data_IF_084409605921
#
_entry.id   IF_084409605921
#
_cell.length_a   1.000
_cell.length_b   1.000
_cell.length_c   1.000
_cell.angle_alpha   90.00
_cell.angle_beta   90.00
_cell.angle_gamma   90.00
#
_symmetry.space_group_name_H-M   'P 1'
#
loop_
_entity.id
_entity.type
_entity.pdbx_description
1 polymer ?
#
# COMPACT_ATOMS: atom_id res chain seq x y z
N UNK A 1 -22.58 8.84 6.92
CA UNK A 1 -21.62 8.17 7.22
C UNK A 1 -20.28 8.71 7.28
N UNK A 2 -19.58 7.75 8.15
CA UNK A 2 -17.87 8.60 9.00
C UNK A 2 -17.05 8.08 8.17
N UNK A 3 -16.34 9.12 7.90
CA UNK A 3 -15.39 8.83 6.69
C UNK A 3 -13.75 9.48 7.71
N UNK A 4 -12.97 8.45 7.51
CA UNK A 4 -11.49 8.86 7.89
C UNK A 4 -10.52 9.18 6.15
N UNK A 5 -9.93 10.27 6.25
CA UNK A 5 -8.94 10.80 5.59
C UNK A 5 -8.19 11.09 5.89
N UNK A 6 -7.08 10.21 5.86
CA UNK A 6 -5.26 10.47 5.83
C UNK A 6 -4.20 10.79 4.82
N UNK A 7 -3.74 11.48 4.87
CA UNK A 7 -2.71 12.21 4.30
C UNK A 7 -1.86 13.32 4.48
N UNK A 8 -0.92 13.37 4.44
CA UNK A 8 -0.15 14.92 4.73
C UNK A 8 -0.49 15.70 3.90
N UNK A 9 -0.87 16.13 2.56
CA UNK A 9 -1.23 17.11 2.18
C UNK A 9 -3.00 17.44 1.81
N UNK A 10 -3.08 18.47 2.68
CA UNK A 10 -4.22 18.93 3.34
C UNK A 10 -5.08 19.42 1.99
N UNK A 11 -4.39 19.60 1.06
CA UNK A 11 -5.45 20.12 0.08
C UNK A 11 -6.04 19.27 -0.62
N UNK A 12 -5.87 17.53 -0.44
CA UNK A 12 -6.87 16.94 -1.12
C UNK A 12 -8.25 16.52 -0.32
N UNK A 13 -8.42 17.15 0.90
CA UNK A 13 -9.35 16.37 2.05
C UNK A 13 -10.89 17.44 1.30
N UNK A 14 -10.30 18.37 0.94
CA UNK A 14 -11.97 19.12 0.21
C UNK A 14 -12.22 18.37 -1.17
N UNK A 15 -10.87 17.94 -1.94
CA UNK A 15 -11.99 16.78 -3.26
C UNK A 15 -12.48 15.73 -2.88
N UNK A 16 -11.52 15.04 -1.74
CA UNK A 16 -12.42 13.69 -1.30
C UNK A 16 -13.30 13.83 -0.42
N UNK A 17 -13.84 14.52 0.34
CA UNK A 17 -15.21 15.50 0.90
C UNK A 17 -15.86 15.43 -0.29
N UNK A 18 -15.63 15.86 -1.48
CA UNK A 18 -16.77 16.31 -2.64
C UNK A 18 -17.49 14.66 -3.18
N UNK A 19 -15.54 14.20 -3.19
CA UNK A 19 -16.13 12.37 -4.07
C UNK A 19 -16.99 11.52 -2.98
N UNK A 20 -16.70 11.57 -1.53
CA UNK A 20 -17.94 10.97 -1.02
C UNK A 20 -19.62 11.45 -1.32
N UNK A 21 -19.99 13.28 -1.04
CA UNK A 21 -21.01 13.44 -0.93
C UNK A 21 -21.24 13.32 -2.32
N UNK A 22 -21.08 12.94 -3.46
CA UNK A 22 -21.19 12.69 -4.52
C UNK A 22 -21.64 11.12 -5.03
N UNK A 23 -20.90 10.23 -4.30
CA UNK A 23 -21.13 8.83 -4.85
C UNK A 23 -22.18 8.85 -3.69
N UNK A 24 -22.61 9.24 -2.58
CA UNK A 24 -23.64 8.85 -1.91
C UNK A 24 -24.32 10.07 -1.19
N UNK A 25 -25.06 10.62 -2.13
CA UNK A 25 -25.82 12.19 -2.06
C UNK A 25 -26.49 11.81 -0.54
N UNK A 26 -27.75 10.59 -1.00
CA UNK A 26 -28.81 9.95 0.36
C UNK A 26 -28.07 9.75 1.80
N UNK A 27 -26.60 10.04 1.67
CA UNK A 27 -26.49 9.43 3.47
C UNK A 27 -25.79 11.02 4.17
N UNK A 28 -26.02 11.42 5.57
CA UNK A 28 -25.26 12.24 6.18
C UNK A 28 -23.63 12.03 6.05
N UNK A 29 -22.55 13.01 6.04
CA UNK A 29 -21.50 12.36 5.90
C UNK A 29 -20.86 13.46 7.61
N UNK A 30 -20.25 12.68 8.01
CA UNK A 30 -19.05 13.34 8.80
C UNK A 30 -17.57 12.95 8.80
N UNK A 31 -16.47 13.92 8.49
CA UNK A 31 -15.61 13.99 7.84
C UNK A 31 -14.84 13.96 9.23
N UNK A 32 -13.85 12.97 9.27
CA UNK A 32 -12.32 13.33 10.04
C UNK A 32 -11.02 13.27 9.10
N UNK A 33 -10.33 14.55 9.03
CA UNK A 33 -9.04 14.46 8.54
C UNK A 33 -7.70 14.64 9.36
N UNK A 34 -7.27 14.14 8.74
CA UNK A 34 -5.55 13.99 9.55
C UNK A 34 -4.47 13.82 8.44
N UNK A 35 -3.41 14.24 9.15
CA UNK A 35 -2.06 14.36 8.21
C UNK A 35 -0.95 13.82 8.73
N UNK A 36 -1.08 12.83 9.54
CA UNK A 36 0.11 11.97 10.06
C UNK A 36 -0.62 10.81 11.31
N UNK A 37 0.10 9.29 11.11
CA UNK A 37 -0.44 8.40 11.70
C UNK A 37 -0.39 8.52 12.85
N UNK A 38 -0.28 9.62 13.68
CA UNK A 38 -0.45 9.84 14.95
C UNK A 38 -1.88 10.49 15.26
N UNK A 39 -2.17 11.52 14.51
CA UNK A 39 -3.14 11.86 14.57
C UNK A 39 -4.20 10.78 14.06
N UNK A 40 -4.20 10.54 13.08
CA UNK A 40 -5.48 8.76 12.60
C UNK A 40 -5.39 7.87 14.34
N UNK A 41 -4.39 7.75 14.50
CA UNK A 41 -4.35 6.79 15.74
C UNK A 41 -5.41 7.27 17.08
N UNK A 42 -5.01 8.53 17.51
CA UNK A 42 -5.80 9.17 18.22
C UNK A 42 -7.39 9.28 17.99
N UNK A 43 -7.53 9.66 16.71
CA UNK A 43 -9.34 9.39 16.12
C UNK A 43 -9.68 7.92 16.48
N UNK A 44 -9.09 7.26 15.70
CA UNK A 44 -9.55 5.63 16.03
C UNK A 44 -9.48 5.27 17.53
N UNK A 45 -8.65 5.67 18.13
CA UNK A 45 -9.00 4.92 19.91
C UNK A 45 -9.94 6.20 20.59
N UNK A 46 -10.45 7.33 20.13
CA UNK A 46 -11.32 8.22 20.49
C UNK A 46 -12.48 7.79 20.40
N UNK A 47 -12.78 6.96 18.94
CA UNK A 47 -13.80 6.67 18.12
C UNK A 47 -14.04 5.46 19.36
N UNK A 48 -13.70 4.67 19.21
CA UNK A 48 -13.53 3.51 20.11
C UNK A 48 -14.16 3.36 21.21
N UNK A 49 -13.24 4.40 22.32
CA UNK A 49 -13.85 4.57 23.89
C UNK A 49 -15.47 5.59 23.57
N UNK A 50 -16.19 5.82 22.56
CA UNK A 50 -17.25 6.19 22.56
C UNK A 50 -18.18 4.76 21.71
N UNK A 51 -17.52 3.70 21.66
CA UNK A 51 -18.44 2.54 20.85
C UNK A 51 -18.76 3.12 19.62
N UNK A 52 -17.64 3.69 19.01
CA UNK A 52 -18.07 3.88 17.65
C UNK A 52 -17.18 3.57 16.88
N UNK A 53 -17.13 3.28 14.90
CA UNK A 53 -16.97 3.18 14.29
C UNK A 53 -16.41 4.25 12.96
N UNK A 54 -15.73 4.29 12.01
CA UNK A 54 -15.46 4.73 10.67
C UNK A 54 -16.14 3.62 10.06
N UNK A 55 -16.72 3.88 8.90
CA UNK A 55 -17.39 3.31 7.80
C UNK A 55 -16.22 3.16 6.47
N UNK A 56 -15.35 3.56 6.35
CA UNK A 56 -15.13 4.37 5.18
C UNK A 56 -13.25 4.74 5.47
N UNK A 57 -11.88 4.81 5.19
CA UNK A 57 -10.89 5.66 5.37
C UNK A 57 -10.28 5.37 4.09
N UNK A 58 -9.96 6.45 3.69
CA UNK A 58 -9.09 6.78 2.66
C UNK A 58 -7.61 6.93 3.33
N UNK A 59 -6.37 5.89 2.96
CA UNK A 59 -5.27 6.50 3.54
C UNK A 59 -3.95 6.47 2.56
N UNK A 60 -3.36 7.56 2.49
CA UNK A 60 -1.88 7.71 1.73
C UNK A 60 -1.12 7.10 2.56
N UNK A 61 -0.39 6.25 1.88
CA UNK A 61 1.40 5.20 2.17
C UNK A 61 2.30 6.40 2.81
N UNK A 62 2.52 7.84 2.15
CA UNK A 62 4.15 8.15 2.43
C UNK A 62 4.00 9.10 3.99
N UNK A 63 2.45 9.28 4.45
CA UNK A 63 2.42 9.63 5.64
C UNK A 63 3.48 9.83 6.85
N UNK A 64 3.65 11.01 7.62
CA UNK A 64 4.67 10.40 8.79
C UNK A 64 3.86 9.50 9.85
N UNK A 65 4.64 8.78 10.09
CA UNK A 65 4.71 7.69 10.99
C UNK A 65 4.27 7.94 12.66
N UNK A 66 4.29 6.93 13.57
CA UNK A 66 3.96 6.96 14.73
C UNK A 66 4.97 5.82 15.17
N UNK A 67 6.19 6.07 16.09
CA UNK A 67 7.06 5.61 16.51
C UNK A 67 6.38 4.89 17.97
N UNK A 68 5.51 5.53 18.81
CA UNK A 68 5.60 4.70 20.22
C UNK A 68 4.46 3.82 20.25
N UNK A 69 4.29 3.49 18.46
CA UNK A 69 2.71 2.45 18.28
C UNK A 69 3.59 1.34 17.40
N UNK A 70 4.81 1.77 17.22
CA UNK A 70 5.52 0.90 16.02
C UNK A 70 4.61 1.15 13.96
N UNK A 71 4.30 2.23 14.06
CA UNK A 71 3.44 2.37 13.01
C UNK A 71 4.69 3.48 11.73
N UNK A 72 4.88 3.09 11.00
CA UNK A 72 6.19 3.69 10.23
C UNK A 72 5.61 4.52 8.98
N UNK A 73 4.32 4.40 8.55
CA UNK A 73 3.77 4.60 7.37
C UNK A 73 2.30 4.45 7.30
N UNK A 74 1.34 5.01 6.09
CA UNK A 74 0.11 4.77 5.93
C UNK A 74 -0.37 3.24 5.78
N UNK A 75 0.65 2.40 5.51
CA UNK A 75 0.40 0.69 5.38
C UNK A 75 0.40 0.02 6.61
N UNK A 76 0.74 0.74 7.85
CA UNK A 76 0.99 0.10 9.22
C UNK A 76 -0.24 0.51 9.56
N UNK A 77 -0.57 2.23 9.59
CA UNK A 77 -1.87 2.64 9.82
C UNK A 77 -3.28 1.57 9.22
N UNK A 78 -3.30 1.28 8.11
CA UNK A 78 -4.21 0.90 7.48
C UNK A 78 -4.51 -1.03 8.41
N UNK A 79 -3.21 -1.81 8.69
CA UNK A 79 -3.53 -3.03 9.76
C UNK A 79 -3.61 -2.50 10.92
N UNK A 80 -3.61 -1.56 11.33
CA UNK A 80 -3.85 -1.01 12.47
C UNK A 80 -5.64 -0.77 12.46
N UNK A 81 -5.94 -0.22 11.65
CA UNK A 81 -7.11 0.26 11.40
C UNK A 81 -8.47 -0.78 11.16
N UNK A 82 -7.49 -1.87 10.25
CA UNK A 82 -8.36 -3.21 9.82
C UNK A 82 -8.81 -3.88 11.09
N UNK A 83 -7.43 -3.88 12.11
CA UNK A 83 -7.56 -4.64 13.66
C UNK A 83 -8.41 -4.40 14.33
N UNK A 84 -8.25 -3.11 14.64
CA UNK A 84 -9.59 -1.73 15.21
C UNK A 84 -11.03 -1.76 14.80
N UNK A 85 -10.94 -1.33 13.29
CA UNK A 85 -12.20 -1.18 13.18
C UNK A 85 -12.40 -2.28 11.88
N UNK A 86 -12.66 -3.58 12.07
CA UNK A 86 -12.62 -4.65 10.52
C UNK A 86 -13.61 -4.59 10.02
N UNK A 87 -14.67 -3.74 10.03
CA UNK A 87 -15.64 -3.50 9.30
C UNK A 87 -15.58 -1.87 8.74
N UNK A 88 -14.79 -1.21 8.95
CA UNK A 88 -14.08 -0.20 8.19
C UNK A 88 -13.82 -0.56 6.48
N UNK A 89 -14.47 -0.06 5.64
CA UNK A 89 -13.99 -0.14 4.06
C UNK A 89 -12.37 0.77 3.84
N UNK A 90 -11.47 0.50 3.51
CA UNK A 90 -10.57 0.83 3.50
C UNK A 90 -10.00 0.71 2.08
N UNK A 91 -9.30 2.20 1.60
CA UNK A 91 -9.03 2.74 0.36
C UNK A 91 -7.46 3.16 0.25
N UNK A 92 -6.24 2.55 -0.50
CA UNK A 92 -5.72 3.34 -0.18
C UNK A 92 -5.41 4.21 -1.22
N UNK A 93 -4.50 5.41 -1.30
CA UNK A 93 -4.19 6.52 -2.64
C UNK A 93 -2.94 6.89 -2.14
N UNK A 94 -2.24 6.33 -2.95
CA UNK A 94 -0.70 6.50 -3.13
C UNK A 94 -0.17 7.11 -4.28
N UNK A 95 0.95 7.90 -4.16
CA UNK A 95 1.88 8.00 -5.24
C UNK A 95 3.33 6.88 -5.81
N UNK A 96 3.24 5.80 -5.03
CA UNK A 96 4.00 4.91 -5.20
C UNK A 96 4.08 4.07 -6.42
N UNK A 97 4.79 3.83 -7.33
CA UNK A 97 4.84 3.29 -8.54
C UNK A 97 5.65 1.74 -8.86
N UNK A 98 6.43 1.77 -7.69
CA UNK A 98 7.01 0.78 -7.40
C UNK A 98 6.51 -0.88 -7.54
N UNK A 99 6.75 -1.68 -8.56
CA UNK A 99 6.17 -2.60 -8.42
C UNK A 99 5.99 -3.74 -7.21
N UNK A 100 6.89 -3.67 -7.06
CA UNK A 100 7.19 -4.88 -5.20
C UNK A 100 6.23 -3.92 -4.27
N UNK A 101 6.16 -2.86 -3.90
CA UNK A 101 5.46 -2.18 -3.17
C UNK A 101 3.76 -2.17 -3.36
N UNK A 102 3.60 -2.41 -4.38
CA UNK A 102 2.18 -2.03 -4.93
C UNK A 102 1.47 -3.41 -4.90
N UNK A 103 2.75 -4.73 -5.43
CA UNK A 103 2.33 -5.81 -4.86
C UNK A 103 2.03 -6.36 -3.60
N UNK A 104 3.33 -6.19 -2.76
CA UNK A 104 2.87 -6.26 -1.08
C UNK A 104 1.59 -6.18 -0.28
N UNK A 105 1.87 -4.26 -1.00
CA UNK A 105 -0.12 -3.84 -0.20
C UNK A 105 -1.35 -4.88 -0.81
N UNK A 106 -1.29 -4.87 -1.82
CA UNK A 106 -2.42 -6.07 -1.89
C UNK A 106 -2.33 -7.37 -1.71
N UNK A 107 -1.30 -7.90 -2.07
CA UNK A 107 -1.24 -9.33 -0.76
C UNK A 107 -0.74 -9.68 0.49
N UNK A 108 -0.50 -8.92 1.29
CA UNK A 108 -0.29 -8.55 2.77
C UNK A 108 -1.16 -7.72 3.21
N UNK A 109 -1.74 -6.85 3.43
CA UNK A 109 -2.65 -5.81 3.43
C UNK A 109 -3.97 -5.65 2.83
N UNK A 110 -4.83 -6.31 1.67
CA UNK A 110 -5.80 -6.44 0.88
C UNK A 110 -6.56 -5.66 1.52
N UNK A 111 -6.57 -4.17 1.15
CA UNK A 111 -7.61 -3.16 1.34
C UNK A 111 -8.62 -3.55 0.29
N UNK A 112 -9.70 -2.84 0.83
CA UNK A 112 -10.93 -3.05 -0.02
C UNK A 112 -10.59 -2.45 -1.67
N UNK A 113 -9.87 -1.32 -0.86
CA UNK A 113 -9.37 -0.43 -2.94
C UNK A 113 -8.08 -0.04 -2.80
N UNK A 114 -7.19 0.06 -3.65
CA UNK A 114 -6.01 0.27 -3.85
C UNK A 114 -5.75 1.18 -5.03
N UNK A 115 -4.66 2.91 -5.41
CA UNK A 115 -5.01 3.59 -6.60
C UNK A 115 -3.66 4.03 -6.59
N UNK A 116 -2.97 4.11 -7.73
CA UNK A 116 -1.77 5.23 -7.83
C UNK A 116 -2.60 6.47 -8.00
N UNK A 117 -1.61 7.76 -7.50
CA UNK A 117 -3.05 8.82 -7.30
C UNK A 117 -2.94 9.50 -8.87
N UNK A 118 -1.97 8.99 -9.71
CA UNK A 118 -1.70 9.56 -11.40
C UNK A 118 -2.57 9.19 -12.34
N UNK A 119 -3.69 7.91 -12.11
CA UNK A 119 -4.53 6.92 -12.88
C UNK A 119 -5.89 7.69 -12.47
N UNK A 120 -5.93 8.29 -11.40
CA UNK A 120 -7.59 8.76 -10.98
C UNK A 120 -8.01 10.04 -11.19
N UNK A 121 -9.06 10.07 -12.52
CA UNK A 121 -10.03 11.65 -12.03
C UNK A 121 -10.71 11.51 -10.93
N UNK A 122 -11.83 12.73 -10.92
CA UNK A 122 -13.04 12.84 -9.98
C UNK A 122 -13.63 11.53 -10.21
N UNK A 123 -14.40 10.92 -11.44
CA UNK A 123 -15.30 10.09 -12.04
C UNK A 123 -14.88 8.46 -10.85
N UNK A 124 -13.78 8.88 -11.17
CA UNK A 124 -13.13 7.05 -10.70
C UNK A 124 -12.84 7.05 -9.60
N UNK A 125 -12.82 8.28 -8.76
CA UNK A 125 -12.14 8.27 -7.33
C UNK A 125 -13.83 7.70 -7.00
N UNK A 126 -15.13 8.63 -7.13
CA UNK A 126 -16.78 7.76 -7.14
C UNK A 126 -16.90 6.59 -7.49
N UNK A 127 -16.64 6.39 -8.31
CA UNK A 127 -16.58 4.79 -9.03
C UNK A 127 -16.22 3.72 -8.44
N UNK A 128 -15.27 4.11 -7.70
CA UNK A 128 -14.35 3.39 -7.13
C UNK A 128 -14.82 3.49 -5.14
N UNK A 129 -15.48 4.41 -4.94
CA UNK A 129 -16.21 4.27 -3.45
C UNK A 129 -17.10 3.73 -3.64
N UNK A 130 -18.21 3.67 -4.85
CA UNK A 130 -19.51 2.91 -4.67
C UNK A 130 -19.01 1.85 -4.77
N UNK A 131 -18.46 0.83 -5.58
CA UNK A 131 -17.96 -0.50 -5.66
C UNK A 131 -17.40 -0.79 -4.47
N UNK A 132 -16.74 0.00 -3.69
CA UNK A 132 -16.48 -0.46 -2.25
C UNK A 132 -17.19 -0.79 -2.05
N UNK A 133 -18.20 0.28 -1.81
CA UNK A 133 -19.10 0.23 -0.45
C UNK A 133 -20.08 -1.02 -1.02
N UNK A 134 -20.35 -1.72 -1.92
CA UNK A 134 -20.77 -3.02 -2.63
C UNK A 134 -19.94 -4.17 -2.70
N UNK A 135 -18.88 -4.02 -1.44
CA UNK A 135 -18.09 -5.28 -1.34
C UNK A 135 -16.93 -5.48 -2.09
N UNK A 136 -17.10 -4.69 -3.52
CA UNK A 136 -16.38 -5.47 -4.65
C UNK A 136 -14.88 -4.78 -4.17
N UNK A 137 -13.78 -5.34 -4.75
CA UNK A 137 -12.04 -4.94 -4.74
C UNK A 137 -12.42 -4.07 -5.97
N UNK A 138 -11.46 -2.93 -5.24
CA UNK A 138 -11.26 -1.93 -6.59
C UNK A 138 -9.62 -1.57 -6.91
N UNK A 139 -8.92 -1.80 -7.95
CA UNK A 139 -7.99 -1.66 -7.93
C UNK A 139 -7.33 -0.75 -9.45
N UNK A 140 -6.74 0.44 -9.59
CA UNK A 140 -6.23 1.41 -10.49
C UNK A 140 -5.43 0.46 -11.34
N UNK A 141 -5.72 1.13 -12.79
CA UNK A 141 -5.18 -0.30 -14.23
C UNK A 141 -3.47 -0.22 -13.68
N UNK A 142 -2.73 0.98 -13.30
CA UNK A 142 -1.73 1.28 -12.87
C UNK A 142 -0.87 -0.25 -11.87
N UNK A 143 -1.87 -0.27 -10.73
CA UNK A 143 -1.83 -1.13 -9.75
C UNK A 143 -2.18 -2.98 -10.46
N UNK A 144 -3.33 -2.97 -11.21
CA UNK A 144 -3.46 -4.15 -11.60
C UNK A 144 -2.43 -4.88 -12.75
N UNK A 145 -1.72 -3.48 -13.43
CA UNK A 145 -1.18 -4.16 -14.66
C UNK A 145 0.49 -4.50 -13.96
N UNK A 146 0.85 -3.50 -12.95
CA UNK A 146 1.99 -3.86 -12.09
C UNK A 146 1.97 -5.40 -10.95
N UNK A 147 1.00 -5.56 -10.32
CA UNK A 147 0.48 -7.07 -9.47
C UNK A 147 0.77 -8.03 -10.32
N UNK A 148 -0.08 -8.06 -11.70
CA UNK A 148 0.12 -8.84 -12.72
C UNK A 148 1.33 -8.82 -13.09
N UNK A 149 1.88 -8.18 -13.30
CA UNK A 149 3.46 -8.49 -13.81
C UNK A 149 4.38 -9.88 -13.18
N UNK A 150 4.19 -9.18 -11.58
CA UNK A 150 4.88 -9.72 -10.65
C UNK A 150 4.28 -11.25 -10.61
N UNK A 151 2.94 -11.62 -10.69
CA UNK A 151 2.39 -13.19 -10.64
C UNK A 151 3.20 -13.61 -11.81
N UNK A 152 3.63 -13.14 -13.21
CA UNK A 152 3.57 -14.00 -14.24
C UNK A 152 4.90 -14.08 -13.67
N UNK A 153 5.52 -14.18 -13.03
CA UNK A 153 6.75 -14.53 -12.56
C UNK A 153 7.08 -15.04 -10.57
N UNK A 154 6.91 -16.83 -11.14
CA UNK A 154 6.70 -17.67 -9.78
C UNK A 154 7.83 -17.00 -8.91
N UNK A 155 9.32 -16.84 -9.62
CA UNK A 155 10.24 -16.29 -8.49
C UNK A 155 10.18 -15.11 -7.99
N UNK A 156 9.56 -13.90 -8.47
CA UNK A 156 9.39 -12.92 -8.40
C UNK A 156 7.92 -12.75 -6.93
N UNK A 157 7.17 -13.85 -7.42
CA UNK A 157 6.03 -14.00 -6.21
C UNK A 157 6.26 -14.29 -4.75
N UNK A 158 7.52 -14.68 -4.96
CA UNK A 158 8.32 -15.33 -3.36
C UNK A 158 8.75 -14.16 -2.73
N UNK A 159 8.22 -14.10 -1.29
CA UNK A 159 8.66 -12.50 -0.84
C UNK A 159 9.62 -12.33 -0.79
N UNK A 160 10.46 -13.58 0.12
CA UNK A 160 11.87 -13.34 0.10
C UNK A 160 12.78 -13.20 -0.74
N UNK A 161 13.08 -13.86 -1.97
CA UNK A 161 13.53 -13.04 -3.38
C UNK A 161 13.09 -12.08 -3.64
N UNK A 162 12.12 -10.88 -3.43
CA UNK A 162 11.94 -9.19 -3.42
C UNK A 162 12.39 -8.59 -2.34
N UNK A 163 12.30 -9.12 -1.14
CA UNK A 163 13.07 -8.85 -0.11
C UNK A 163 14.40 -9.02 -0.25
N UNK A 164 15.37 -10.31 -0.82
CA UNK A 164 16.70 -9.96 -1.61
C UNK A 164 16.52 -8.73 -2.75
N UNK A 165 15.90 -8.81 -3.31
CA UNK A 165 15.91 -7.68 -4.12
C UNK A 165 16.20 -6.49 -4.18
N UNK A 166 15.22 -6.45 -2.96
CA UNK A 166 14.89 -4.94 -2.50
C UNK A 166 16.59 -4.60 -1.16
N UNK A 167 16.88 -5.10 -0.69
CA UNK A 167 17.99 -4.81 -0.02
C UNK A 167 19.31 -4.86 -0.53
N UNK A 168 19.36 -5.25 -2.02
CA UNK A 168 20.48 -5.34 -2.82
C UNK A 168 19.95 -3.78 -3.71
N UNK A 169 18.67 -3.31 -4.01
CA UNK A 169 18.63 -2.23 -4.23
C UNK A 169 19.32 -0.49 -3.59
N UNK A 170 19.20 -1.19 -2.06
CA UNK A 170 19.43 -0.10 -1.18
C UNK A 170 20.74 -0.46 -0.89
N UNK A 171 21.85 -1.01 -1.29
CA UNK A 171 23.32 -1.27 -1.27
C UNK A 171 23.71 -2.22 -0.44
N UNK A 172 22.70 -3.11 0.71
CA UNK A 172 23.59 -4.21 1.49
C UNK A 172 24.47 -4.93 0.41
N UNK A 173 25.04 -5.59 0.88
CA UNK A 173 26.29 -6.53 0.66
C UNK A 173 25.22 -8.13 0.76
N UNK A 174 25.92 -9.43 0.62
CA UNK A 174 25.53 -10.51 0.42
C UNK A 174 25.05 -11.11 1.73
N UNK A 175 26.03 -10.68 2.88
CA UNK A 175 26.46 -11.07 4.38
C UNK A 175 25.09 -10.41 4.62
N UNK A 176 25.05 -9.36 4.54
CA UNK A 176 24.58 -8.49 5.47
C UNK A 176 22.54 -8.90 5.49
N UNK A 177 22.57 -9.12 4.03
CA UNK A 177 21.32 -10.00 3.67
C UNK A 177 21.10 -11.29 4.21
N UNK A 178 22.23 -12.39 4.44
CA UNK A 178 21.76 -13.35 4.84
C UNK A 178 21.68 -13.43 6.29
N UNK A 179 22.09 -12.20 7.04
CA UNK A 179 21.75 -12.44 8.25
C UNK A 179 20.37 -11.58 8.60
N UNK A 180 20.23 -11.05 8.00
CA UNK A 180 18.63 -10.13 8.39
C UNK A 180 17.81 -11.13 7.69
N UNK A 181 17.74 -12.27 6.68
CA UNK A 181 16.83 -13.18 6.54
C UNK A 181 17.16 -13.88 6.97
N UNK A 182 18.32 -13.99 8.35
CA UNK A 182 18.48 -15.54 8.69
C UNK A 182 18.84 -16.74 7.83
N UNK A 183 19.52 -16.44 6.55
CA UNK A 183 19.93 -17.90 5.46
C UNK A 183 21.54 -17.53 5.24
N UNK A 184 22.05 -18.84 5.02
CA UNK A 184 23.52 -18.94 4.29
C UNK A 184 23.71 -17.95 3.34
N UNK A 185 24.86 -17.02 2.83
CA UNK A 185 25.18 -16.54 1.75
C UNK A 185 25.33 -17.46 -0.01
N UNK A 186 24.76 -18.72 0.52
CA UNK A 186 25.27 -19.81 -0.50
C UNK A 186 23.58 -19.78 -0.90
N UNK A 187 22.54 -19.72 0.46
CA UNK A 187 21.19 -19.93 -0.78
C UNK A 187 21.00 -18.48 -0.88
N UNK A 188 21.55 -17.30 -0.47
CA UNK A 188 20.91 -15.95 -1.00
C UNK A 188 21.47 -15.95 -3.02
N UNK A 189 22.82 -16.49 -2.42
CA UNK A 189 23.68 -16.61 -3.90
C UNK A 189 22.77 -17.54 -4.75
N UNK A 190 22.27 -18.69 -4.23
CA UNK A 190 21.49 -19.52 -5.27
C UNK A 190 19.96 -18.95 -5.95
N UNK A 191 19.01 -18.00 -4.94
CA UNK A 191 18.20 -17.18 -5.18
C UNK A 191 18.60 -16.52 -6.43
N UNK A 192 19.54 -15.66 -5.97
CA UNK A 192 19.70 -14.24 -6.92
C UNK A 192 20.15 -15.36 -8.39
N UNK A 193 21.04 -16.37 -8.34
CA UNK A 193 20.56 -16.83 -9.56
C UNK A 193 19.89 -17.39 -10.74
N UNK A 194 18.64 -17.55 -9.64
CA UNK A 194 17.27 -17.88 -10.11
C UNK A 194 16.56 -16.98 -10.68
N UNK A 195 16.56 -15.95 -9.77
CA UNK A 195 15.55 -14.55 -10.20
C UNK A 195 16.68 -14.19 -11.55
N UNK A 196 17.92 -13.98 -11.61
CA UNK A 196 18.84 -13.38 -12.87
C UNK A 196 17.88 -14.60 -13.79
N UNK A 197 17.79 -15.89 -13.53
CA UNK A 197 17.45 -16.79 -15.22
C UNK A 197 15.89 -16.57 -15.57
N UNK A 198 14.99 -16.35 -14.30
CA UNK A 198 13.63 -15.78 -14.78
C UNK A 198 13.56 -14.52 -15.30
N UNK A 199 14.43 -13.44 -14.84
CA UNK A 199 14.27 -12.07 -15.75
C UNK A 199 15.10 -12.06 -17.14
N UNK A 200 15.41 -13.22 -17.32
CA UNK A 200 16.82 -13.58 -18.73
C UNK A 200 18.30 -12.53 -18.77
N UNK A 201 18.34 -12.26 -17.57
CA UNK A 201 19.10 -11.23 -17.55
C UNK A 201 21.38 -11.96 -17.37
N UNK A 202 21.39 -11.31 -18.59
CA UNK A 202 22.86 -12.04 -19.33
C UNK A 202 24.06 -11.18 -19.19
N UNK A 203 23.96 -10.13 -19.19
CA UNK A 203 24.86 -9.06 -19.67
C UNK A 203 25.11 -8.38 -18.50
N UNK A 204 23.58 -7.78 -17.80
CA UNK A 204 23.61 -6.99 -16.72
C UNK A 204 23.41 -7.19 -15.28
N UNK A 205 23.95 -6.40 -14.28
CA UNK A 205 23.89 -6.45 -12.93
C UNK A 205 21.75 -6.18 -12.84
N UNK A 206 21.63 -7.34 -11.86
CA UNK A 206 20.50 -7.36 -11.18
C UNK A 206 19.64 -6.17 -10.66
N UNK A 207 20.41 -4.99 -10.18
CA UNK A 207 19.81 -4.27 -9.89
C UNK A 207 19.89 -3.02 -11.13
N UNK A 208 20.54 -2.90 -12.23
CA UNK A 208 20.42 -2.63 -13.42
C UNK A 208 18.78 -2.55 -13.90
N UNK A 209 18.88 -3.83 -13.71
CA UNK A 209 17.50 -4.43 -14.84
C UNK A 209 16.13 -4.34 -14.03
N UNK A 210 16.11 -4.33 -12.43
CA UNK A 210 15.19 -4.34 -11.64
C UNK A 210 14.58 -2.65 -11.46
N UNK A 211 15.82 -2.03 -11.32
CA UNK A 211 16.08 -0.51 -10.90
C UNK A 211 14.60 -0.72 -12.92
N UNK A 212 15.21 -0.71 -13.85
CA UNK A 212 14.83 -0.32 -15.10
C UNK A 212 13.47 -0.52 -15.53
N UNK A 213 12.92 -1.78 -14.75
CA UNK A 213 11.47 -2.31 -14.70
C UNK A 213 10.40 -1.38 -13.74
N UNK A 214 11.16 -0.68 -12.96
CA UNK A 214 10.53 -0.12 -11.53
C UNK A 214 9.99 -1.02 -10.79
N UNK A 215 10.76 -2.19 -10.55
CA UNK A 215 10.57 -2.93 -9.35
C UNK A 215 10.79 -2.71 -7.75
N UNK A 216 11.72 -1.90 -7.95
CA UNK A 216 12.28 -1.26 -6.62
C UNK A 216 12.72 0.37 -6.94
#
# INVERSE_FOLDING_TARGET
MKILIADDHASIFEPFKFFFETAFKNKKHSFTTVINCKEAVNEIERKKLKNSTFDFAVIDISMPGYAEKDIHNGSDLCKYLNQEMPNCKTFINTAILENFTLFDLVQNLKPDGIAVKSDMKAEDYIAAFEKIWQGEIFRSSSVDNKVNEIWGYETLANETNRTIITCLANGYKIKEIANELQLTEVSINKRISKIKKALEINETTILREVKRRGYV
#
